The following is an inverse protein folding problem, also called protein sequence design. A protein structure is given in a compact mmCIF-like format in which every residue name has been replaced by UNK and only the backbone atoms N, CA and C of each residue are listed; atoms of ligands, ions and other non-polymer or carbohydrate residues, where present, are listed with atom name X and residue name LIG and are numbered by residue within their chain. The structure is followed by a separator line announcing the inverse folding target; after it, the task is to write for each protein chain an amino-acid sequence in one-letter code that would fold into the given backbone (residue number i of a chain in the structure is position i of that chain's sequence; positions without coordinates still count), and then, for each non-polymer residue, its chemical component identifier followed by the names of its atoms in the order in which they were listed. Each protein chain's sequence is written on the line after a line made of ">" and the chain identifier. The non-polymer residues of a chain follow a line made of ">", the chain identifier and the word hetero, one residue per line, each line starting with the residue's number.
data_IF_167750168195
#
_entry.id   IF_167750168195
#
_cell.length_a   1.000
_cell.length_b   1.000
_cell.length_c   1.000
_cell.angle_alpha   90.00
_cell.angle_beta   90.00
_cell.angle_gamma   90.00
#
_symmetry.space_group_name_H-M   'P 1'
#
loop_
_entity.id
_entity.type
_entity.pdbx_description
1 polymer ?
#
# COMPACT_ATOMS: atom_id res chain seq x y z
N UNK A 1 9.50 13.29 10.89
CA UNK A 1 8.92 13.07 9.79
C UNK A 1 9.40 12.62 8.51
N UNK A 2 9.50 11.62 7.97
CA UNK A 2 9.73 11.06 6.32
C UNK A 2 10.05 12.13 5.71
N UNK A 3 11.43 12.49 4.97
CA UNK A 3 11.26 13.72 4.08
C UNK A 3 11.02 13.20 2.63
N UNK A 4 10.96 14.11 1.85
CA UNK A 4 10.63 13.40 0.49
C UNK A 4 12.13 12.50 -0.03
N UNK A 5 12.87 12.65 0.03
CA UNK A 5 13.61 11.65 -0.43
C UNK A 5 13.86 10.01 0.08
N UNK A 6 13.32 10.17 1.46
CA UNK A 6 12.76 8.65 2.26
C UNK A 6 11.60 7.60 1.73
N UNK A 7 10.69 8.58 1.35
CA UNK A 7 9.77 7.64 0.87
C UNK A 7 9.84 7.41 -0.73
N UNK A 8 10.38 8.46 -1.23
CA UNK A 8 11.26 7.45 -2.54
C UNK A 8 12.15 6.20 -2.54
N UNK A 9 12.73 6.50 -1.14
CA UNK A 9 13.53 4.95 -1.16
C UNK A 9 13.27 4.14 -0.68
N UNK A 10 12.30 4.24 0.23
CA UNK A 10 10.55 3.28 0.41
C UNK A 10 10.27 2.91 -0.72
N UNK A 11 9.78 3.58 -1.64
CA UNK A 11 8.91 2.90 -3.11
C UNK A 11 10.27 2.23 -4.04
N UNK A 12 10.93 2.40 -4.03
CA UNK A 12 12.17 1.85 -4.88
C UNK A 12 12.83 0.35 -4.26
N UNK A 13 12.71 0.66 -2.68
CA UNK A 13 12.96 -0.68 -1.95
C UNK A 13 11.51 -1.65 -2.10
N UNK A 14 10.22 -1.14 -2.78
CA UNK A 14 9.55 -2.06 -2.86
C UNK A 14 9.11 -2.51 -4.28
N UNK A 15 9.59 -1.48 -4.94
CA UNK A 15 9.27 -1.75 -6.53
C UNK A 15 10.10 -2.43 -7.39
N UNK A 16 11.60 -2.28 -6.79
CA UNK A 16 13.21 -2.33 -7.47
C UNK A 16 13.55 -3.72 -6.77
N UNK A 17 12.95 -4.14 -5.72
CA UNK A 17 13.42 -5.40 -4.94
C UNK A 17 13.27 -7.24 -5.67
N UNK A 18 14.22 -7.89 -5.61
CA UNK A 18 13.83 -9.38 -5.54
C UNK A 18 13.33 -10.45 -5.17
N UNK A 19 12.12 -10.36 -4.65
CA UNK A 19 11.00 -10.53 -5.81
C UNK A 19 10.47 -9.23 -5.23
N UNK A 20 10.14 -8.69 -6.79
CA UNK A 20 9.36 -6.86 -6.73
C UNK A 20 7.86 -7.48 -6.07
N UNK A 21 7.15 -6.27 -5.12
CA UNK A 21 6.23 -6.24 -4.71
C UNK A 21 4.70 -5.89 -5.79
N UNK A 22 5.48 -5.26 -7.23
CA UNK A 22 4.74 -5.40 -8.64
C UNK A 22 4.72 -6.54 -8.66
N UNK A 23 3.44 -7.01 -9.13
CA UNK A 23 2.78 -8.52 -9.34
C UNK A 23 2.86 -9.42 -8.34
N UNK A 24 2.73 -8.79 -7.75
CA UNK A 24 2.50 -10.01 -6.20
C UNK A 24 1.16 -9.82 -6.35
N UNK A 25 0.73 -11.00 -5.72
CA UNK A 25 -0.85 -11.18 -5.40
C UNK A 25 -1.23 -11.24 -3.79
N UNK A 26 -2.08 -9.96 -3.17
CA UNK A 26 -2.40 -9.79 -1.92
C UNK A 26 -2.74 -11.53 -1.31
N UNK A 27 -2.60 -12.17 -0.32
CA UNK A 27 -3.07 -13.64 -0.18
C UNK A 27 -3.70 -13.49 1.02
N UNK A 28 -2.82 -12.07 2.27
CA UNK A 28 -3.37 -12.50 3.63
C UNK A 28 -3.38 -10.44 3.60
N UNK A 29 -4.84 -10.09 4.66
CA UNK A 29 -4.08 -8.97 5.31
C UNK A 29 -4.09 -8.83 6.74
N UNK A 30 -3.51 -8.39 7.33
CA UNK A 30 -3.65 -8.23 9.08
C UNK A 30 -3.35 -6.72 9.61
N UNK A 31 -4.90 -6.33 10.08
CA UNK A 31 -5.11 -5.40 10.92
C UNK A 31 -4.63 -4.96 12.60
N UNK A 32 -3.35 -4.97 12.66
CA UNK A 32 -2.94 -4.94 14.27
C UNK A 32 -3.19 -3.88 14.88
N UNK A 33 -3.49 -2.62 14.02
CA UNK A 33 -4.29 -1.28 14.71
C UNK A 33 -5.06 -0.71 14.18
N UNK A 34 -6.52 -0.56 14.61
CA UNK A 34 -7.29 -0.03 13.46
C UNK A 34 -6.99 1.65 13.28
N UNK A 35 -6.69 2.20 14.45
CA UNK A 35 -6.21 3.81 14.32
C UNK A 35 -5.89 4.17 12.40
N UNK A 36 -5.26 3.17 11.86
CA UNK A 36 -4.26 3.40 10.88
C UNK A 36 -5.42 3.38 9.72
N UNK A 37 -6.59 2.86 9.97
CA UNK A 37 -7.61 3.07 8.77
C UNK A 37 -8.77 4.39 8.75
N UNK A 38 -8.55 5.27 7.59
CA UNK A 38 -9.10 6.15 7.80
C UNK A 38 -10.81 5.63 7.35
N UNK A 39 -11.20 5.76 8.24
CA UNK A 39 -12.79 5.85 7.74
C UNK A 39 -13.16 4.04 7.31
N UNK A 40 -12.26 2.98 7.30
CA UNK A 40 -12.72 1.93 6.96
C UNK A 40 -12.76 0.91 8.03
N UNK A 41 -14.22 0.10 8.47
CA UNK A 41 -14.09 -1.27 9.37
C UNK A 41 -12.61 -1.95 8.52
N UNK A 42 -12.48 -2.78 9.69
CA UNK A 42 -11.47 -3.90 9.34
C UNK A 42 -11.87 -4.59 8.68
N UNK A 43 -12.91 -5.38 8.23
CA UNK A 43 -13.40 -6.20 7.96
C UNK A 43 -13.65 -5.53 6.66
N UNK A 44 -13.98 -4.17 5.84
CA UNK A 44 -14.13 -3.82 4.83
C UNK A 44 -12.82 -3.65 4.24
N UNK A 45 -11.89 -2.91 4.91
CA UNK A 45 -10.63 -3.25 4.22
C UNK A 45 -9.77 -4.36 3.64
N UNK A 46 -9.91 -5.40 4.65
CA UNK A 46 -9.15 -6.71 3.90
C UNK A 46 -10.27 -7.23 3.48
N UNK A 47 -11.51 -7.20 2.88
CA UNK A 47 -12.56 -7.74 1.80
C UNK A 47 -11.90 -7.21 0.80
N UNK A 48 -11.36 -5.88 0.68
CA UNK A 48 -11.36 -5.48 -0.36
C UNK A 48 -9.93 -4.94 -1.11
N UNK A 49 -8.90 -5.71 -0.13
CA UNK A 49 -7.79 -5.92 -0.49
C UNK A 49 -7.50 -7.89 -1.00
N UNK A 50 -8.20 -8.20 -0.28
CA UNK A 50 -7.95 -9.90 -0.52
C UNK A 50 -8.26 -10.25 -1.87
N UNK A 51 -6.69 -11.18 -2.34
CA UNK A 51 -7.01 -11.76 -3.40
C UNK A 51 -6.71 -10.63 -5.13
N UNK A 52 -6.51 -9.22 -4.17
CA UNK A 52 -6.26 -8.31 -5.60
C UNK A 52 -4.38 -8.46 -5.78
N UNK A 53 -3.79 -7.90 -7.29
CA UNK A 53 -2.65 -8.51 -7.74
C UNK A 53 -2.54 -6.60 -7.53
N UNK A 54 -1.11 -6.16 -6.97
CA UNK A 54 -0.46 -5.07 -6.81
C UNK A 54 0.10 -5.16 -8.43
N UNK A 55 -0.23 -3.90 -9.33
CA UNK A 55 -0.12 -3.69 -10.49
C UNK A 55 0.86 -2.58 -10.64
N UNK A 56 0.75 -1.70 -9.82
CA UNK A 56 1.63 -0.13 -9.73
C UNK A 56 1.89 0.16 -8.43
N UNK A 57 2.79 0.78 -8.24
CA UNK A 57 3.70 1.42 -6.88
C UNK A 57 4.25 2.82 -7.49
N UNK A 58 3.44 3.79 -6.76
CA UNK A 58 4.43 5.00 -7.43
C UNK A 58 4.15 5.97 -5.99
N UNK A 59 4.44 7.52 -5.76
CA UNK A 59 4.29 8.29 -4.64
C UNK A 59 3.85 9.51 -5.18
N UNK A 60 2.79 10.50 -4.84
CA UNK A 60 2.51 11.53 -4.98
C UNK A 60 2.69 12.62 -3.26
N UNK A 61 3.82 13.74 -3.46
CA UNK A 61 4.49 14.15 -2.49
C UNK A 61 4.71 12.98 -1.03
N UNK A 62 4.10 13.07 0.34
CA UNK A 62 4.66 12.15 1.40
C UNK A 62 3.41 11.23 1.43
N UNK A 63 2.68 10.16 -0.02
CA UNK A 63 2.01 9.52 0.01
C UNK A 63 2.52 8.59 -1.06
N UNK A 64 2.53 7.21 -0.67
CA UNK A 64 2.90 6.19 -1.42
C UNK A 64 1.66 5.86 -1.82
N UNK A 65 1.19 5.06 -2.80
CA UNK A 65 0.02 4.30 -3.42
C UNK A 65 0.59 3.58 -4.22
N UNK A 66 -0.64 2.23 -4.56
CA UNK A 66 -0.72 1.17 -4.68
C UNK A 66 -1.65 1.24 -5.59
N UNK A 67 -1.52 0.68 -6.83
CA UNK A 67 -2.91 0.70 -8.04
C UNK A 67 -3.19 -0.87 -7.21
N UNK A 68 -4.68 -1.42 -7.54
CA UNK A 68 -4.57 -2.74 -7.38
C UNK A 68 -5.16 -3.58 -8.22
N UNK A 69 -5.34 -4.29 -8.71
CA UNK A 69 -5.85 -5.32 -10.03
C UNK A 69 -6.73 -6.43 -9.32
N UNK A 70 -8.36 -6.31 -9.81
CA UNK A 70 -9.26 -7.22 -9.18
C UNK A 70 -10.00 -7.37 -9.52
N UNK A 71 -11.20 -7.99 -8.93
CA UNK A 71 -12.48 -8.03 -9.71
C UNK A 71 -13.31 -6.51 -9.30
N UNK A 72 -13.85 -5.89 -10.27
CA UNK A 72 -14.67 -4.69 -10.36
C UNK A 72 -13.73 -3.26 -10.56
N UNK A 73 -13.84 -2.51 -9.66
CA UNK A 73 -13.25 -1.19 -9.89
C UNK A 73 -11.81 -0.66 -10.03
N UNK A 74 -10.74 -0.40 -10.63
CA UNK A 74 -9.93 0.26 -10.38
C UNK A 74 -9.57 0.77 -8.54
N UNK A 75 -8.80 0.25 -8.03
CA UNK A 75 -8.21 0.46 -6.70
C UNK A 75 -6.89 1.19 -6.62
N UNK A 76 -6.60 1.92 -5.36
CA UNK A 76 -5.25 1.85 -4.66
C UNK A 76 -5.73 2.52 -3.56
N UNK A 77 -4.42 1.33 -2.82
CA UNK A 77 -3.91 0.95 -1.85
C UNK A 77 -3.08 2.62 -1.04
N UNK A 78 -3.53 3.63 -0.38
CA UNK A 78 -2.54 4.73 -0.29
C UNK A 78 -2.58 4.63 1.24
N UNK A 79 -0.80 5.01 1.59
CA UNK A 79 0.09 4.95 2.69
C UNK A 79 0.59 6.33 2.82
N UNK A 80 0.51 6.65 4.08
CA UNK A 80 1.10 8.10 4.64
C UNK A 80 2.10 7.38 5.82
N UNK A 81 3.01 7.67 5.74
CA UNK A 81 4.64 7.19 7.03
C UNK A 81 4.52 8.17 7.68
N UNK A 82 3.82 9.36 8.24
CA UNK A 82 3.24 10.17 9.50
C UNK A 82 4.96 10.61 9.41
N UNK A 83 5.32 10.47 10.85
CA UNK A 83 6.55 10.96 11.45
C UNK A 83 7.80 9.74 11.47
N UNK A 84 6.83 8.44 11.81
CA UNK A 84 8.07 7.27 11.77
C UNK A 84 7.36 5.40 11.16
N UNK A 85 6.18 5.61 10.50
CA UNK A 85 6.20 4.74 9.50
C UNK A 85 7.27 4.63 8.94
N UNK A 86 7.51 2.72 8.99
CA UNK A 86 8.66 2.54 8.05
C UNK A 86 8.09 1.65 6.63
#
# INVERSE_FOLDING_TARGET
>A
MPELPEVESVLRALRDSQPSLVGCRIGQTQVLWEGVLCGWSVADFQNQLQGSMIATAGRQGKYLYFGLDGPGKRRYLVVHLRMTGT
#
